data_IF_399202405923
#
_entry.id   IF_399202405923
#
_cell.length_a   1.000
_cell.length_b   1.000
_cell.length_c   1.000
_cell.angle_alpha   90.00
_cell.angle_beta   90.00
_cell.angle_gamma   90.00
#
_symmetry.space_group_name_H-M   'P 1'
#
loop_
_entity.id
_entity.type
_entity.pdbx_description
1 polymer ?
#
# COMPACT_ATOMS: atom_id res chain seq x y z
N UNK A 1 21.27 8.76 14.12
CA UNK A 1 20.05 9.09 13.03
C UNK A 1 19.81 7.83 12.65
N UNK A 2 18.60 7.28 12.16
CA UNK A 2 18.16 6.27 11.43
C UNK A 2 17.91 6.80 9.88
N UNK A 3 18.12 8.49 9.27
CA UNK A 3 17.72 9.21 8.44
C UNK A 3 19.20 9.88 8.33
N UNK A 4 19.74 10.43 6.93
CA UNK A 4 20.43 10.91 6.13
C UNK A 4 20.37 11.18 5.05
N UNK A 5 21.00 12.49 4.70
CA UNK A 5 20.72 12.85 3.34
C UNK A 5 19.77 13.24 2.79
N UNK A 6 18.92 13.83 3.76
CA UNK A 6 17.26 14.48 3.53
C UNK A 6 16.96 15.46 2.57
N UNK A 7 16.77 15.70 1.42
CA UNK A 7 16.09 16.34 0.57
C UNK A 7 14.68 16.56 0.15
N UNK A 8 14.09 17.45 -0.12
CA UNK A 8 12.78 17.86 -0.53
C UNK A 8 11.91 18.75 -1.41
N UNK A 9 11.25 18.46 -2.32
CA UNK A 9 10.72 19.36 -3.61
C UNK A 9 9.25 18.71 -3.52
N UNK A 10 8.22 19.91 -4.10
CA UNK A 10 6.92 19.52 -4.50
C UNK A 10 7.29 18.56 -5.83
N UNK A 11 6.32 17.46 -5.89
CA UNK A 11 6.14 16.57 -7.15
C UNK A 11 5.08 17.48 -7.62
N UNK A 12 5.14 17.21 -9.68
CA UNK A 12 4.21 17.80 -10.12
C UNK A 12 3.76 19.47 -9.88
N UNK A 13 4.95 20.11 -9.33
CA UNK A 13 4.66 21.72 -9.27
C UNK A 13 4.82 22.54 -10.53
N UNK A 14 5.75 21.86 -11.81
CA UNK A 14 5.48 22.60 -13.16
C UNK A 14 4.90 22.06 -13.88
N UNK A 15 3.49 21.22 -13.29
CA UNK A 15 2.28 20.47 -14.16
C UNK A 15 1.63 21.51 -14.55
N UNK A 16 0.98 21.71 -15.68
CA UNK A 16 -0.37 23.11 -15.88
C UNK A 16 -1.30 22.31 -15.46
N UNK A 17 -1.60 21.48 -14.64
CA UNK A 17 -3.06 20.66 -14.02
C UNK A 17 -2.18 20.47 -12.71
N UNK A 18 -1.09 20.69 -12.52
CA UNK A 18 -1.18 19.86 -10.50
C UNK A 18 -1.50 20.69 -10.07
N UNK A 19 -1.50 22.09 -9.71
CA UNK A 19 -2.27 23.30 -9.24
C UNK A 19 -3.49 23.33 -9.09
N UNK A 20 -4.37 22.50 -10.23
CA UNK A 20 -5.52 22.15 -10.10
C UNK A 20 -5.95 21.29 -8.88
N UNK A 21 -5.16 19.92 -9.52
CA UNK A 21 -5.60 18.74 -8.93
C UNK A 21 -5.16 18.40 -8.00
N UNK A 22 -4.34 18.92 -7.16
CA UNK A 22 -3.73 19.04 -5.68
C UNK A 22 -3.86 20.09 -5.01
N UNK A 23 -4.92 20.70 -4.87
CA UNK A 23 -5.81 21.39 -3.77
C UNK A 23 -5.13 22.66 -3.83
N UNK A 24 -5.10 23.24 -5.09
CA UNK A 24 -4.80 24.73 -5.26
C UNK A 24 -3.36 25.04 -4.42
N UNK A 25 -2.46 24.15 -4.85
CA UNK A 25 -1.33 24.01 -4.80
C UNK A 25 -0.42 22.95 -3.75
N UNK A 26 -1.43 22.26 -3.28
CA UNK A 26 -0.88 21.38 -2.07
C UNK A 26 -0.38 19.91 -2.67
N UNK A 27 0.66 20.02 -3.87
CA UNK A 27 1.05 19.19 -4.67
C UNK A 27 1.65 18.27 -3.05
N UNK A 28 2.02 17.00 -4.50
CA UNK A 28 2.47 16.01 -3.55
C UNK A 28 4.24 16.13 -3.30
N UNK A 29 4.62 15.61 -2.30
CA UNK A 29 5.64 16.61 -1.41
C UNK A 29 6.63 15.01 -2.01
N UNK A 30 7.49 14.79 -2.89
CA UNK A 30 8.67 14.07 -2.61
C UNK A 30 10.11 14.47 -1.72
N UNK A 31 10.22 13.46 -0.88
CA UNK A 31 11.15 13.60 0.12
C UNK A 31 12.24 12.51 -0.14
N UNK A 32 13.39 12.69 -0.55
CA UNK A 32 14.42 11.50 -0.76
C UNK A 32 15.00 11.45 0.81
N UNK A 33 15.36 10.50 1.23
CA UNK A 33 16.40 9.91 2.16
C UNK A 33 17.11 8.81 2.22
N UNK A 34 18.38 8.92 2.57
CA UNK A 34 19.00 7.50 2.99
C UNK A 34 18.58 7.07 4.06
N UNK A 35 17.72 6.11 4.41
CA UNK A 35 17.56 4.93 5.76
C UNK A 35 18.33 4.10 5.86
N UNK A 36 18.77 4.23 7.42
CA UNK A 36 19.93 3.14 7.80
C UNK A 36 19.28 1.69 7.80
N UNK A 37 19.60 0.92 7.20
CA UNK A 37 19.44 -1.04 6.93
C UNK A 37 19.47 -1.21 8.95
N UNK A 38 19.34 -2.97 8.69
CA UNK A 38 19.19 -3.21 9.90
C UNK A 38 20.71 -3.75 9.38
N UNK A 39 21.09 -4.35 8.38
CA UNK A 39 22.22 -4.34 7.90
C UNK A 39 23.70 -3.53 8.48
N UNK A 40 23.26 -2.13 8.29
CA UNK A 40 24.40 -1.39 8.70
C UNK A 40 24.20 0.08 7.45
N UNK A 41 23.76 -0.71 6.43
CA UNK A 41 24.04 -0.53 5.05
C UNK A 41 23.19 0.72 5.16
N UNK A 42 23.28 1.91 4.35
CA UNK A 42 22.33 3.07 4.23
C UNK A 42 21.55 2.78 2.47
N UNK A 43 20.37 2.36 2.25
CA UNK A 43 19.43 2.95 1.26
C UNK A 43 18.71 3.88 1.08
N UNK A 44 19.20 4.41 -0.04
CA UNK A 44 17.71 5.47 -0.76
C UNK A 44 16.46 4.83 -0.81
N UNK A 45 15.59 5.77 -0.06
CA UNK A 45 13.92 5.80 0.09
C UNK A 45 13.94 6.86 -0.37
N UNK A 46 12.47 6.92 -1.62
CA UNK A 46 11.52 8.01 -1.77
C UNK A 46 10.52 7.71 -0.96
N UNK A 47 10.02 9.24 -0.55
CA UNK A 47 8.66 9.28 0.06
C UNK A 47 7.94 10.44 -0.41
N UNK A 48 6.53 10.09 -1.05
CA UNK A 48 5.58 11.10 -1.58
C UNK A 48 4.69 11.50 -0.78
N UNK A 49 4.40 12.30 0.17
CA UNK A 49 3.46 12.78 1.12
C UNK A 49 2.39 13.93 0.35
N UNK A 50 1.43 13.09 0.49
CA UNK A 50 -0.18 13.83 -0.42
C UNK A 50 -1.31 13.85 0.75
N UNK A 51 -1.55 15.02 0.43
CA UNK A 51 -3.26 15.31 1.26
C UNK A 51 -4.01 15.75 -0.06
N UNK A 52 -4.87 15.21 -0.72
CA UNK A 52 -5.75 14.94 -2.34
C UNK A 52 -6.52 16.37 -1.71
N UNK A 53 -7.33 16.71 -3.11
CA UNK A 53 -8.69 17.32 -2.69
C UNK A 53 -9.64 16.50 -2.25
N UNK A 54 -10.28 17.62 -0.96
CA UNK A 54 -11.39 16.76 -0.30
C UNK A 54 -12.47 17.46 -0.75
N UNK A 55 -14.00 16.31 -0.15
CA UNK A 55 -15.11 16.56 -0.90
C UNK A 55 -15.78 15.50 -1.87
N UNK A 56 -16.79 15.07 -1.80
CA UNK A 56 -17.28 14.06 -2.39
C UNK A 56 -18.28 14.54 -3.47
N UNK A 57 -18.15 15.88 -3.90
CA UNK A 57 -18.17 16.24 -5.35
C UNK A 57 -17.97 15.98 -6.32
N UNK A 58 -18.64 15.59 -7.19
CA UNK A 58 -18.31 15.32 -8.89
C UNK A 58 -16.82 16.19 -9.66
N UNK A 59 -16.41 17.34 -9.12
CA UNK A 59 -14.90 18.58 -9.67
C UNK A 59 -14.00 17.80 -8.47
N UNK A 60 -14.01 17.55 -7.44
CA UNK A 60 -12.72 16.93 -6.65
C UNK A 60 -12.74 15.47 -6.40
N UNK A 61 -13.90 15.05 -6.56
CA UNK A 61 -13.63 13.19 -7.58
C UNK A 61 -12.54 13.16 -8.59
N UNK A 62 -13.44 14.19 -9.69
CA UNK A 62 -12.12 14.05 -11.23
C UNK A 62 -11.34 15.08 -10.95
N UNK A 63 -10.63 16.18 -10.14
CA UNK A 63 -9.49 15.99 -9.42
C UNK A 63 -8.07 15.47 -8.87
N UNK A 64 -9.04 14.46 -8.09
CA UNK A 64 -8.40 13.30 -7.29
C UNK A 64 -8.13 12.41 -8.59
N UNK A 65 -9.08 12.23 -9.49
CA UNK A 65 -8.69 10.95 -10.55
C UNK A 65 -7.37 11.32 -11.59
N UNK A 66 -7.85 12.46 -12.09
CA UNK A 66 -6.56 13.31 -13.20
C UNK A 66 -5.19 13.16 -12.29
N UNK A 67 -5.22 13.74 -11.03
CA UNK A 67 -4.25 13.78 -10.03
C UNK A 67 -3.55 12.01 -10.08
N UNK A 68 -4.02 11.17 -9.58
CA UNK A 68 -4.09 10.10 -9.98
C UNK A 68 -3.47 9.36 -11.00
N UNK A 69 -3.85 9.86 -11.87
CA UNK A 69 -3.38 9.36 -13.19
C UNK A 69 -1.59 10.12 -13.47
N UNK A 70 -1.93 11.40 -13.41
CA UNK A 70 -0.93 11.67 -13.31
C UNK A 70 0.69 11.63 -12.47
N UNK A 71 0.34 11.26 -11.49
CA UNK A 71 1.17 10.62 -10.57
C UNK A 71 1.78 9.62 -10.92
N UNK A 72 0.65 8.34 -12.07
CA UNK A 72 1.07 7.40 -12.14
C UNK A 72 2.06 7.47 -13.34
N UNK A 73 1.62 8.21 -14.22
CA UNK A 73 2.46 8.43 -15.63
C UNK A 73 4.16 8.85 -15.24
N UNK A 74 4.12 9.59 -14.13
CA UNK A 74 5.16 10.75 -13.52
C UNK A 74 6.45 9.31 -12.49
N UNK A 75 5.48 8.70 -11.70
CA UNK A 75 6.24 7.22 -11.10
C UNK A 75 6.94 6.07 -12.54
N UNK A 76 5.88 5.43 -13.42
CA UNK A 76 6.05 4.95 -14.38
C UNK A 76 7.16 5.74 -15.33
N UNK A 77 7.56 6.71 -15.38
CA UNK A 77 8.63 7.37 -16.25
C UNK A 77 9.97 7.46 -15.63
N UNK A 78 9.74 7.85 -14.23
CA UNK A 78 10.62 8.65 -13.43
C UNK A 78 11.16 7.89 -12.59
N UNK A 79 10.48 6.88 -11.94
CA UNK A 79 10.94 6.39 -10.25
C UNK A 79 10.33 4.80 -10.62
N UNK A 80 10.73 4.42 -11.71
CA UNK A 80 10.46 2.61 -12.16
C UNK A 80 10.74 1.49 -11.89
N UNK A 81 12.23 2.13 -11.26
CA UNK A 81 12.67 1.02 -10.11
C UNK A 81 13.39 1.62 -9.10
N UNK A 82 12.76 2.73 -8.36
CA UNK A 82 12.93 3.41 -6.81
C UNK A 82 12.18 2.97 -5.70
N UNK A 83 12.89 2.65 -4.79
CA UNK A 83 12.20 2.23 -3.89
C UNK A 83 10.82 3.88 -3.05
N UNK A 84 9.77 3.45 -3.40
CA UNK A 84 9.06 4.28 -2.78
C UNK A 84 8.13 4.40 -1.99
N UNK A 85 7.39 4.91 -1.24
CA UNK A 85 6.43 4.88 -0.40
C UNK A 85 5.49 6.30 -0.70
N UNK A 86 4.32 6.04 -1.07
CA UNK A 86 2.75 7.01 -1.19
C UNK A 86 2.28 6.82 0.31
N UNK A 87 2.05 8.31 0.86
CA UNK A 87 1.48 8.02 2.11
C UNK A 87 0.81 9.79 2.24
N UNK A 88 -0.14 9.32 2.82
CA UNK A 88 -1.26 10.51 3.17
C UNK A 88 -2.74 10.72 3.37
N UNK A 89 -3.11 11.42 3.42
CA UNK A 89 -5.10 11.97 3.14
C UNK A 89 -4.87 12.02 1.57
N UNK A 90 -5.52 10.72 1.14
CA UNK A 90 -6.21 10.16 0.11
C UNK A 90 -7.20 11.15 -0.65
N UNK A 91 -8.21 11.27 0.24
CA UNK A 91 -9.52 12.16 0.71
C UNK A 91 -10.36 10.89 -0.15
N UNK A 92 -10.04 9.86 -0.53
CA UNK A 92 -10.87 8.71 -0.75
C UNK A 92 -10.46 7.35 -0.46
N UNK A 93 -11.41 6.64 -0.33
CA UNK A 93 -11.33 5.45 -0.06
C UNK A 93 -10.70 4.16 -1.58
N UNK A 94 -9.83 3.23 -1.12
CA UNK A 94 -9.30 1.99 -2.01
C UNK A 94 -10.02 0.84 -2.37
N UNK A 95 -11.78 0.57 -1.65
CA UNK A 95 -12.36 0.12 -2.18
C UNK A 95 -13.41 0.16 -2.87
N UNK A 96 -13.97 1.42 -2.37
CA UNK A 96 -15.05 2.27 -2.72
C UNK A 96 -15.41 3.42 -2.77
N UNK A 97 -15.25 4.52 -3.96
CA UNK A 97 -14.93 6.17 -3.74
C UNK A 97 -15.94 6.25 -2.82
N UNK A 98 -15.47 7.55 -1.79
CA UNK A 98 -16.45 8.32 -1.56
C UNK A 98 -17.74 9.22 -2.40
N UNK A 99 -17.33 9.10 -3.82
CA UNK A 99 -17.69 10.26 -4.71
C UNK A 99 -19.29 9.60 -5.22
N UNK A 100 -19.34 8.87 -5.85
CA UNK A 100 -20.39 8.43 -6.69
C UNK A 100 -20.14 6.60 -6.48
N UNK A 101 -21.18 5.75 -6.05
CA UNK A 101 -20.90 4.65 -6.05
C UNK A 101 -20.21 4.06 -7.12
N UNK A 102 -18.86 3.11 -7.13
CA UNK A 102 -17.67 2.52 -7.61
C UNK A 102 -16.04 2.73 -7.39
N UNK A 103 -15.38 2.15 -8.50
CA UNK A 103 -14.09 2.00 -8.29
C UNK A 103 -13.19 3.50 -7.82
N UNK A 104 -12.43 3.30 -6.72
CA UNK A 104 -11.14 4.24 -6.24
C UNK A 104 -11.22 4.82 -7.10
N UNK A 105 -11.13 6.89 -7.22
CA UNK A 105 -10.16 7.58 -7.90
C UNK A 105 -8.95 7.21 -8.15
N UNK A 106 -8.20 6.21 -7.10
CA UNK A 106 -6.96 5.67 -7.45
C UNK A 106 -6.83 4.25 -8.55
N UNK A 107 -7.32 4.08 -8.87
CA UNK A 107 -8.03 2.59 -9.48
C UNK A 107 -6.82 2.59 -10.41
N UNK A 108 -6.15 3.22 -10.62
CA UNK A 108 -4.99 3.79 -11.61
C UNK A 108 -3.90 2.91 -10.89
N UNK A 109 -3.47 2.63 -10.11
CA UNK A 109 -2.35 2.89 -8.77
C UNK A 109 -2.89 1.44 -7.84
N UNK A 110 -4.44 1.23 -7.46
CA UNK A 110 -5.01 0.43 -6.80
C UNK A 110 -5.26 -1.35 -7.55
N UNK A 111 -5.20 -0.89 -8.88
CA UNK A 111 -5.01 -2.60 -9.47
C UNK A 111 -4.19 -3.40 -9.68
N UNK A 112 -2.95 -2.28 -9.85
CA UNK A 112 -1.41 -2.96 -9.64
C UNK A 112 -1.68 -4.06 -8.52
N UNK A 113 -2.11 -3.57 -7.17
CA UNK A 113 -2.01 -4.42 -6.16
C UNK A 113 -2.54 -5.02 -5.62
N UNK A 114 -3.10 -5.85 -6.89
CA UNK A 114 -3.69 -7.11 -6.81
C UNK A 114 -3.55 -8.63 -8.02
N UNK A 115 -2.57 -8.20 -8.51
CA UNK A 115 -1.48 -8.37 -9.54
C UNK A 115 -0.30 -8.94 -9.90
N UNK A 116 0.51 -8.45 -9.02
CA UNK A 116 2.00 -8.31 -8.51
C UNK A 116 2.51 -7.26 -9.64
N UNK A 117 2.03 -6.47 -10.04
CA UNK A 117 2.30 -5.41 -10.57
C UNK A 117 2.93 -3.78 -10.12
N UNK A 118 3.35 -2.87 -10.52
CA UNK A 118 4.32 -2.17 -10.29
C UNK A 118 4.44 -1.15 -8.79
N UNK A 119 2.93 -1.40 -8.37
CA UNK A 119 2.18 -0.80 -6.81
C UNK A 119 1.85 -1.75 -5.81
N UNK A 120 1.79 -1.68 -4.85
CA UNK A 120 1.38 -2.57 -3.82
C UNK A 120 0.81 -1.59 -2.89
N UNK A 121 -0.96 -1.63 -2.83
CA UNK A 121 -0.95 -1.12 -1.19
C UNK A 121 -1.54 -1.61 0.16
N UNK A 122 0.26 -1.86 1.04
CA UNK A 122 -0.19 -2.58 2.48
C UNK A 122 -1.69 -1.93 3.22
N UNK A 123 -2.45 -0.89 2.93
CA UNK A 123 -3.29 -0.02 3.19
C UNK A 123 -5.01 -0.50 2.82
N UNK A 124 -4.59 -1.35 1.45
CA UNK A 124 -6.16 -1.44 0.67
C UNK A 124 -7.09 -3.00 1.75
N UNK A 125 -5.94 -3.84 2.67
CA UNK A 125 -6.59 -4.74 3.14
C UNK A 125 -8.01 -4.23 4.61
N UNK A 126 -7.89 -2.72 5.73
CA UNK A 126 -8.09 -2.17 6.03
C UNK A 126 -9.50 -1.53 5.44
N UNK A 127 -9.19 -0.87 4.06
CA UNK A 127 -9.88 -0.50 3.52
C UNK A 127 -11.20 -1.46 3.33
N UNK A 128 -11.41 -2.30 2.92
CA UNK A 128 -11.67 -3.35 2.28
C UNK A 128 -12.67 -4.19 3.23
N UNK A 129 -12.22 -3.92 4.52
CA UNK A 129 -12.76 -4.79 5.60
C UNK A 129 -13.63 -3.28 6.78
N UNK A 130 -13.92 -2.41 5.75
CA UNK A 130 -15.03 -1.22 6.67
C UNK A 130 -14.07 -0.50 7.78
N UNK A 131 -12.65 -0.55 7.71
CA UNK A 131 -12.26 0.28 8.80
C UNK A 131 -12.54 1.82 8.30
N UNK A 132 -12.85 2.63 9.55
CA UNK A 132 -12.80 4.04 8.83
C UNK A 132 -11.26 4.58 9.70
N UNK A 133 -10.44 5.77 8.90
CA UNK A 133 -9.50 6.29 9.59
C UNK A 133 -10.16 7.75 9.99
N UNK A 134 -11.20 7.73 10.04
CA UNK A 134 -11.71 9.40 10.85
C UNK A 134 -12.89 9.19 11.80
N UNK A 135 -12.89 9.83 12.32
CA UNK A 135 -13.95 9.90 13.87
C UNK A 135 -14.98 10.36 12.92
N UNK A 136 -16.19 9.41 12.98
CA UNK A 136 -17.84 10.18 12.56
C UNK A 136 -17.94 10.34 11.05
N UNK A 137 -17.26 9.32 9.88
CA UNK A 137 -17.11 9.03 9.26
C UNK A 137 -16.80 7.20 8.55
N UNK A 138 -17.26 6.61 7.78
CA UNK A 138 -16.78 5.54 7.35
C UNK A 138 -15.98 5.17 6.62
N UNK A 139 -15.59 5.38 6.04
CA UNK A 139 -14.36 5.71 4.97
C UNK A 139 -12.98 5.38 5.69
N UNK A 140 -12.04 4.85 4.75
CA UNK A 140 -10.34 4.60 4.78
C UNK A 140 -9.74 6.07 4.37
N UNK A 141 -8.98 7.06 4.74
CA UNK A 141 -8.92 7.73 3.68
C UNK A 141 -7.04 7.76 3.59
N UNK A 142 -7.06 7.57 5.00
CA UNK A 142 -5.41 7.42 5.20
C UNK A 142 -4.69 6.53 4.65
N UNK A 143 -4.07 6.17 3.68
CA UNK A 143 -3.08 5.02 2.76
C UNK A 143 -1.94 5.20 2.64
N UNK A 144 -1.42 4.07 2.25
CA UNK A 144 -0.21 3.85 2.22
C UNK A 144 -0.06 3.05 0.89
N UNK A 145 0.53 3.21 -0.16
CA UNK A 145 1.10 2.95 -1.62
C UNK A 145 2.27 3.02 -1.46
N UNK A 146 2.98 1.54 -2.10
CA UNK A 146 4.60 1.52 -2.52
C UNK A 146 4.85 0.87 -3.51
N UNK A 147 6.22 1.44 -4.04
CA UNK A 147 6.49 0.67 -5.62
C UNK A 147 6.80 -0.99 -5.42
N UNK A 148 7.14 -1.90 -6.23
CA UNK A 148 7.30 -3.17 -5.67
C UNK A 148 8.84 -3.43 -5.82
N UNK A 149 9.91 -2.22 -5.57
CA UNK A 149 11.10 -2.34 -5.30
C UNK A 149 10.77 -2.24 -3.43
N UNK A 150 9.98 -1.87 -2.65
CA UNK A 150 10.12 -1.61 -1.42
C UNK A 150 9.51 -2.96 -0.68
N UNK A 151 8.85 -3.86 -1.39
CA UNK A 151 7.57 -5.01 -1.22
C UNK A 151 8.93 -6.07 -0.42
N UNK A 152 10.06 -6.31 -0.44
CA UNK A 152 11.02 -7.29 0.09
C UNK A 152 10.99 -6.69 1.44
N UNK A 153 11.30 -5.19 1.73
CA UNK A 153 11.73 -4.76 2.87
C UNK A 153 9.80 -4.43 3.52
N UNK A 154 8.85 -4.78 3.25
CA UNK A 154 7.71 -4.45 4.11
C UNK A 154 7.46 -5.65 4.68
N UNK A 155 7.57 -5.68 6.15
CA UNK A 155 7.24 -6.15 7.44
C UNK A 155 5.41 -7.18 6.71
N UNK A 156 5.21 -8.20 6.36
CA UNK A 156 3.77 -8.22 6.24
C UNK A 156 3.24 -8.37 7.64
N UNK A 157 1.84 -8.62 7.63
CA UNK A 157 0.86 -8.37 8.76
C UNK A 157 1.41 -7.01 9.46
N UNK A 158 2.01 -6.29 9.30
CA UNK A 158 2.61 -5.15 10.23
C UNK A 158 1.52 -3.60 9.89
N UNK A 159 0.71 -3.69 8.72
CA UNK A 159 -0.09 -2.43 8.92
C UNK A 159 -1.11 -2.69 9.73
N UNK A 160 -1.60 -1.68 10.34
CA UNK A 160 -2.57 -1.18 11.45
C UNK A 160 -3.15 0.07 11.87
N UNK A 161 -3.86 0.69 11.84
CA UNK A 161 -4.46 2.01 12.24
C UNK A 161 -4.29 1.93 13.74
N UNK A 162 -3.97 2.86 14.35
CA UNK A 162 -3.85 3.10 15.88
C UNK A 162 -4.64 4.19 16.82
N UNK A 163 -6.23 4.27 16.00
CA UNK A 163 -7.22 4.18 17.16
C UNK A 163 -7.36 3.82 18.38
N UNK A 164 -7.05 2.65 18.42
CA UNK A 164 -7.43 1.82 20.07
C UNK A 164 -6.63 2.69 20.96
N UNK A 165 -5.20 2.64 20.24
CA UNK A 165 -4.03 3.23 21.16
C UNK A 165 -4.35 4.85 21.30
N UNK A 166 -4.63 5.65 20.33
CA UNK A 166 -4.08 7.11 20.70
C UNK A 166 -5.55 7.25 21.21
N UNK A 167 -6.33 6.56 21.20
CA UNK A 167 -7.89 6.93 22.36
C UNK A 167 -7.82 6.66 23.43
N UNK A 168 -6.92 5.64 23.66
CA UNK A 168 -6.49 5.32 24.97
C UNK A 168 -5.29 6.06 25.82
N UNK A 169 -4.45 6.35 25.04
CA UNK A 169 -3.03 7.14 25.42
C UNK A 169 -4.05 8.99 25.42
N UNK A 170 -4.66 9.58 24.70
CA UNK A 170 -4.97 11.09 24.87
C UNK A 170 -6.62 11.15 25.05
N UNK A 171 -7.48 11.12 26.05
CA UNK A 171 -8.63 11.58 26.11
C UNK A 171 -9.47 12.93 25.62
N UNK A 172 -10.50 12.11 24.78
CA UNK A 172 -10.55 13.20 23.41
C UNK A 172 -9.87 13.85 22.38
N UNK A 173 -9.39 12.74 22.42
CA UNK A 173 -7.86 12.64 21.03
C UNK A 173 -8.53 13.50 19.73
N UNK A 174 -10.08 13.45 19.70
CA UNK A 174 -10.46 13.59 18.06
C UNK A 174 -11.00 15.33 18.35
N UNK A 175 -11.02 15.97 19.53
CA UNK A 175 -11.10 17.60 19.83
C UNK A 175 -9.48 17.93 19.98
N UNK A 176 -8.63 17.22 20.44
CA UNK A 176 -7.44 18.26 21.10
C UNK A 176 -5.94 17.68 19.91
N UNK A 177 -6.33 16.60 19.35
CA UNK A 177 -4.99 16.41 18.47
C UNK A 177 -5.74 16.46 16.56
N UNK A 178 -6.40 15.21 16.59
CA UNK A 178 -6.95 15.19 15.12
C UNK A 178 -8.23 14.32 15.04
N UNK A 179 -9.08 14.75 13.99
CA UNK A 179 -10.45 13.90 13.88
C UNK A 179 -9.52 12.84 12.81
N UNK A 180 -8.59 12.60 12.44
CA UNK A 180 -8.06 11.50 11.52
C UNK A 180 -7.12 10.52 12.51
N UNK A 181 -7.55 9.50 12.10
CA UNK A 181 -6.57 8.10 13.41
C UNK A 181 -5.42 7.26 12.76
N UNK A 182 -3.87 7.73 13.28
CA UNK A 182 -2.73 7.29 12.15
C UNK A 182 -2.83 5.69 11.80
N UNK A 183 -2.16 5.72 10.69
CA UNK A 183 -2.27 4.68 10.11
C UNK A 183 -0.65 4.18 9.97
N UNK A 184 0.06 3.04 10.59
CA UNK A 184 1.76 2.74 10.48
C UNK A 184 1.65 1.41 10.26
N UNK A 185 2.45 1.24 9.25
CA UNK A 185 3.15 0.04 7.80
C UNK A 185 4.53 -0.14 8.96
N UNK A 186 5.16 -1.16 8.66
CA UNK A 186 6.77 -1.36 9.05
C UNK A 186 7.19 -1.67 7.85
N UNK A 187 8.68 -1.67 7.62
CA UNK A 187 9.63 -1.88 7.12
C UNK A 187 10.99 -2.17 7.80
N UNK A 188 11.21 -3.15 6.64
CA UNK A 188 12.99 -3.94 7.65
C UNK A 188 13.79 -3.69 6.35
N UNK A 189 14.19 -2.62 6.23
CA UNK A 189 15.68 -2.15 5.14
C UNK A 189 16.63 -3.11 5.22
N UNK A 190 16.85 -3.50 4.35
CA UNK A 190 18.39 -4.28 4.23
C UNK A 190 18.77 -4.82 2.89
N UNK A 191 20.31 -5.14 2.46
CA UNK A 191 20.40 -5.36 1.19
C UNK A 191 21.29 -4.31 0.59
N UNK A 192 22.12 -4.36 -0.46
CA UNK A 192 22.92 -3.79 -1.75
C UNK A 192 22.03 -2.49 -1.75
N UNK A 193 23.04 -1.15 -1.77
CA UNK A 193 22.10 0.02 -1.85
C UNK A 193 21.55 0.18 -3.46
N UNK A 194 22.24 -0.88 -4.03
CA UNK A 194 21.31 -0.85 -5.56
C UNK A 194 20.93 -2.29 -5.57
N UNK A 195 19.90 -2.49 -5.87
CA UNK A 195 19.66 -3.63 -6.75
C UNK A 195 19.62 -3.21 -8.44
N UNK A 196 20.01 -4.06 -8.96
CA UNK A 196 20.34 -4.34 -10.53
C UNK A 196 18.54 -4.71 -10.79
N UNK A 197 17.91 -4.33 -11.87
CA UNK A 197 16.53 -4.51 -11.67
C UNK A 197 16.62 -6.23 -12.74
N UNK A 198 16.67 -7.26 -11.34
CA UNK A 198 16.68 -8.73 -12.08
C UNK A 198 14.89 -8.31 -12.42
N UNK A 199 14.73 -8.19 -14.25
CA UNK A 199 13.41 -8.33 -15.42
C UNK A 199 13.39 -9.82 -15.49
N UNK A 200 12.79 -10.97 -14.40
CA UNK A 200 12.62 -12.08 -13.79
C UNK A 200 10.91 -12.22 -13.88
N UNK A 201 10.49 -11.62 -14.98
CA UNK A 201 9.12 -11.54 -14.89
C UNK A 201 8.01 -13.01 -14.44
N UNK A 202 8.59 -13.36 -13.49
CA UNK A 202 7.50 -14.24 -12.04
C UNK A 202 6.46 -14.12 -11.76
N UNK A 203 5.65 -14.14 -12.60
CA UNK A 203 4.22 -13.16 -11.78
C UNK A 203 3.61 -14.38 -10.82
N UNK A 204 4.04 -14.00 -9.73
CA UNK A 204 2.94 -14.76 -8.87
C UNK A 204 1.37 -14.21 -8.44
N UNK A 205 0.41 -14.89 -9.02
CA UNK A 205 -0.94 -15.14 -8.83
C UNK A 205 -1.58 -16.48 -8.28
N UNK A 206 -2.77 -15.82 -7.76
CA UNK A 206 -3.63 -16.50 -6.35
C UNK A 206 -4.65 -16.59 -7.08
N UNK A 207 -5.48 -17.59 -7.11
CA UNK A 207 -6.66 -17.72 -7.43
C UNK A 207 -7.58 -18.96 -6.96
N UNK A 208 -8.91 -19.28 -7.20
CA UNK A 208 -9.79 -17.90 -6.95
C UNK A 208 -10.00 -16.73 -6.38
N UNK A 209 -10.20 -15.64 -6.67
CA UNK A 209 -10.46 -14.35 -6.03
C UNK A 209 -11.42 -13.33 -6.01
N UNK A 210 -12.75 -13.42 -5.32
CA UNK A 210 -13.09 -13.90 -4.38
C UNK A 210 -12.77 -15.39 -4.40
N UNK A 211 -12.84 -16.23 -3.04
CA UNK A 211 -12.81 -17.45 -2.93
C UNK A 211 -13.36 -18.24 -2.28
N UNK A 212 -13.73 -19.08 -1.94
CA UNK A 212 -15.02 -20.05 -1.45
C UNK A 212 -13.78 -21.10 -0.35
N UNK A 213 -13.82 -22.54 -0.85
CA UNK A 213 -12.95 -23.28 -0.36
C UNK A 213 -11.25 -23.45 0.17
N UNK A 214 -10.98 -22.88 -1.50
CA UNK A 214 -9.50 -22.76 -1.53
C UNK A 214 -9.26 -21.71 -2.30
N UNK A 215 -7.73 -21.66 -2.17
CA UNK A 215 -6.82 -20.96 -3.11
C UNK A 215 -5.51 -21.53 -4.01
N UNK A 216 -5.11 -21.34 -5.30
CA UNK A 216 -4.23 -21.78 -5.64
C UNK A 216 -3.20 -20.85 -6.31
N UNK A 217 -2.00 -21.13 -5.61
CA UNK A 217 -0.84 -19.91 -6.08
C UNK A 217 0.10 -20.71 -6.69
N UNK A 218 -0.06 -20.21 -8.15
CA UNK A 218 1.29 -19.85 -8.73
C UNK A 218 1.99 -18.84 -8.86
N UNK A 219 3.19 -19.38 -7.82
CA UNK A 219 4.32 -18.92 -7.91
C UNK A 219 5.73 -18.76 -9.16
N UNK A 220 5.26 -19.76 -10.17
CA UNK A 220 6.19 -19.48 -10.96
C UNK A 220 7.75 -20.27 -10.73
N UNK A 221 7.56 -21.32 -9.73
CA UNK A 221 8.82 -21.57 -9.25
C UNK A 221 9.26 -22.92 -9.21
N UNK A 222 9.66 -24.13 -9.39
CA UNK A 222 9.70 -25.27 -8.96
C UNK A 222 10.20 -25.53 -7.41
N UNK A 223 10.33 -24.87 -6.67
CA UNK A 223 11.18 -24.33 -5.65
C UNK A 223 10.13 -24.46 -4.18
N UNK A 224 10.31 -24.80 -3.50
CA UNK A 224 9.66 -24.16 -2.26
C UNK A 224 9.51 -22.92 -1.80
N UNK A 225 8.03 -22.38 -1.90
CA UNK A 225 8.42 -20.90 -1.21
C UNK A 225 7.24 -20.85 0.18
N UNK A 226 7.80 -19.76 1.12
CA UNK A 226 7.02 -19.63 2.57
C UNK A 226 5.96 -18.91 2.07
N UNK A 227 4.84 -18.92 3.06
CA UNK A 227 3.30 -17.91 2.69
C UNK A 227 2.88 -17.97 4.04
N UNK A 228 2.74 -16.43 4.08
CA UNK A 228 1.97 -16.18 5.80
C UNK A 228 0.20 -15.97 5.05
N UNK A 229 -0.53 -16.49 6.15
CA UNK A 229 -1.96 -15.92 5.46
C UNK A 229 -2.49 -15.27 7.00
N UNK A 230 -2.98 -13.70 7.29
CA UNK A 230 -3.51 -12.58 7.92
C UNK A 230 -4.63 -12.54 7.68
N UNK A 231 -5.27 -11.75 8.92
CA UNK A 231 -6.23 -10.82 8.76
C UNK A 231 -5.98 -9.67 8.18
N UNK A 232 -6.70 -8.58 8.60
CA UNK A 232 -6.34 -7.25 7.45
C UNK A 232 -6.07 -6.55 8.87
N UNK A 233 -5.89 -6.15 9.89
CA UNK A 233 -5.63 -6.30 11.12
C UNK A 233 -3.96 -6.61 11.23
N UNK A 234 -3.47 -7.20 10.42
CA UNK A 234 -1.78 -7.51 11.10
C UNK A 234 -2.28 -8.97 11.57
N UNK A 235 -3.48 -9.48 12.24
CA UNK A 235 -3.30 -10.63 12.99
C UNK A 235 -2.79 -12.06 11.68
N UNK A 236 -1.50 -12.42 12.18
CA UNK A 236 -1.66 -13.76 11.64
C UNK A 236 -2.38 -14.91 12.16
N UNK A 237 -3.14 -15.84 10.74
CA UNK A 237 -3.88 -16.45 11.28
C UNK A 237 -3.10 -17.75 10.57
N UNK A 238 -2.24 -18.24 10.00
CA UNK A 238 -1.78 -19.33 9.30
C UNK A 238 -0.73 -19.25 8.91
N UNK A 239 0.40 -19.82 8.77
CA UNK A 239 2.11 -19.84 8.02
C UNK A 239 2.03 -21.33 7.37
N UNK A 240 2.76 -21.38 6.55
CA UNK A 240 3.27 -22.70 5.70
C UNK A 240 4.25 -22.37 4.52
N UNK A 241 4.59 -23.43 4.07
CA UNK A 241 5.34 -23.79 2.86
C UNK A 241 4.68 -24.25 1.60
N UNK A 242 4.90 -24.16 0.91
CA UNK A 242 3.92 -24.64 -0.56
C UNK A 242 4.72 -24.61 -1.78
N UNK A 243 4.18 -24.97 -2.97
CA UNK A 243 5.01 -25.55 -4.28
C UNK A 243 4.25 -24.91 -5.13
N UNK A 244 4.43 -24.13 -6.34
CA UNK A 244 3.93 -24.35 -7.26
C UNK A 244 2.58 -24.90 -7.50
N UNK A 245 1.38 -24.50 -7.83
CA UNK A 245 -0.05 -25.16 -8.59
C UNK A 245 -0.49 -25.78 -6.53
N UNK A 246 -0.27 -25.41 -5.29
CA UNK A 246 -0.78 -26.06 -4.41
C UNK A 246 -1.98 -25.18 -3.86
N UNK A 247 -3.12 -26.23 -3.52
CA UNK A 247 -3.87 -25.44 -3.54
C UNK A 247 -4.26 -25.34 -1.76
N UNK A 248 -4.34 -23.85 -1.01
CA UNK A 248 -4.64 -23.95 0.14
C UNK A 248 -5.86 -23.52 0.60
N UNK A 249 -6.26 -24.61 1.70
CA UNK A 249 -7.85 -24.60 2.07
C UNK A 249 -8.12 -23.40 2.99
N UNK A 250 -9.08 -22.52 2.64
CA UNK A 250 -9.86 -21.49 3.15
C UNK A 250 -11.06 -21.65 3.76
N UNK A 251 -11.64 -22.59 3.17
CA UNK A 251 -13.31 -22.87 3.53
C UNK A 251 -13.56 -22.56 5.08
N UNK A 252 -12.82 -22.88 5.61
CA UNK A 252 -12.91 -22.43 7.53
C UNK A 252 -12.73 -21.09 8.00
N UNK A 253 -12.53 -20.16 7.46
CA UNK A 253 -12.24 -18.55 7.79
C UNK A 253 -13.30 -17.85 8.59
N UNK A 254 -14.68 -18.20 7.46
CA UNK A 254 -15.99 -16.89 7.83
C UNK A 254 -15.56 -15.99 6.16
N UNK A 255 -16.34 -15.11 6.00
CA UNK A 255 -16.38 -14.11 4.70
C UNK A 255 -15.65 -13.25 5.27
N UNK A 256 -15.10 -12.04 4.34
CA UNK A 256 -14.12 -11.14 4.68
C UNK A 256 -12.71 -11.16 3.69
N UNK A 257 -11.97 -9.86 3.64
CA UNK A 257 -10.94 -9.19 3.76
C UNK A 257 -10.18 -10.24 4.42
N UNK A 258 -8.62 -10.78 3.53
CA UNK A 258 -7.29 -11.29 4.24
C UNK A 258 -6.24 -11.09 3.58
N UNK A 259 -5.16 -11.26 3.83
CA UNK A 259 -3.91 -10.70 3.31
C UNK A 259 -2.80 -12.02 2.97
N UNK A 260 -2.63 -12.49 2.05
CA UNK A 260 -2.27 -13.70 1.62
C UNK A 260 -0.57 -12.53 1.33
N UNK A 261 0.70 -12.93 1.86
CA UNK A 261 2.03 -12.76 1.72
C UNK A 261 2.43 -14.69 1.48
N UNK A 262 3.46 -14.06 0.42
CA UNK A 262 3.95 -15.19 -0.46
C UNK A 262 5.41 -14.74 -0.48
N UNK A 263 6.70 -15.76 -0.33
CA UNK A 263 8.24 -14.98 -0.20
C UNK A 263 8.84 -16.39 -0.72
N UNK A 264 9.08 -16.37 -2.21
CA UNK A 264 10.07 -17.33 -2.66
C UNK A 264 11.40 -17.49 -2.19
N UNK A 265 12.29 -18.47 -2.55
CA UNK A 265 14.09 -18.88 -2.22
C UNK A 265 14.78 -17.34 -2.76
N UNK A 266 14.12 -16.97 -4.08
CA UNK A 266 14.59 -15.97 -4.47
C UNK A 266 14.19 -14.96 -4.35
N UNK A 267 14.20 -14.46 -2.71
CA UNK A 267 13.86 -13.61 -1.98
C UNK A 267 12.06 -12.89 -2.58
N UNK A 268 12.18 -13.10 -3.99
CA UNK A 268 10.40 -12.59 -4.71
C UNK A 268 9.68 -12.71 -3.78
N UNK A 269 8.54 -11.56 -3.13
CA UNK A 269 7.69 -11.14 -2.39
C UNK A 269 6.52 -11.09 -3.02
N UNK A 270 5.52 -11.76 -3.16
CA UNK A 270 4.09 -10.81 -3.24
C UNK A 270 2.90 -10.94 -2.42
N UNK A 271 2.34 -9.78 -2.15
CA UNK A 271 1.18 -10.03 -1.39
C UNK A 271 -0.02 -9.58 -2.14
N UNK A 272 -1.38 -10.60 -1.75
CA UNK A 272 -1.98 -10.66 -2.50
C UNK A 272 -3.23 -10.03 -1.55
N UNK A 273 -4.27 -9.27 -1.87
CA UNK A 273 -6.00 -9.40 -0.60
C UNK A 273 -6.68 -10.44 -1.46
N UNK A 274 -7.09 -11.21 -0.86
CA UNK A 274 -8.02 -12.26 -1.01
C UNK A 274 -9.28 -11.55 -0.38
N UNK A 275 -10.72 -11.84 -0.60
CA UNK A 275 -11.79 -12.18 -0.25
C UNK A 275 -12.18 -13.30 -0.19
N UNK A 276 -12.96 -13.44 0.76
CA UNK A 276 -13.68 -15.01 1.08
C UNK A 276 -15.14 -14.54 1.34
#
# INVERSE_FOLDING_TARGET
>A
SMLRNVSARALLEFSPNGYYNWSSGRFPYLVNAEVLGYDNNWQEVKFIILHAKAMSDNSSCNRRKAGAQELKDTLDVHFAVDRVIILGDFNDDFDETICNSGPSNYQVLIADSTDANSYHSPTLPLSKSGVSSISGYSSFLDHVVMTNEMLPFYVPASTRMLKPEVTSWVSSYTSFVSDHYPVITRYRISGPSHIEPQHSKATISVYPNPATDYLKIKAGTNELFSFTFSAPDGRILYTGEARDGTDLNVSGLQSGAYVLTITTTEERTATVVIKK
#
